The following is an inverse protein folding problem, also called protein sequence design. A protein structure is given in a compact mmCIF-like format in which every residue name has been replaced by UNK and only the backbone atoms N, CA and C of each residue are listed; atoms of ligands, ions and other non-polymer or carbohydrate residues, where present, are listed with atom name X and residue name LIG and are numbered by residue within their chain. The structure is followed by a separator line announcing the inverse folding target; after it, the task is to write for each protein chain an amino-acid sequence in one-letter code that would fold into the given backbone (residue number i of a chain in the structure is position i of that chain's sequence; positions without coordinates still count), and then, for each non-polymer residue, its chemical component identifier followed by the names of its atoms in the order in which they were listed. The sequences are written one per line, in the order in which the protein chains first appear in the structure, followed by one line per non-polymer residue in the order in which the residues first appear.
data_IF_015810562562
#
_entry.id   IF_015810562562
#
_cell.length_a   1.000
_cell.length_b   1.000
_cell.length_c   1.000
_cell.angle_alpha   90.00
_cell.angle_beta   90.00
_cell.angle_gamma   90.00
#
_symmetry.space_group_name_H-M   'P 1'
#
loop_
_entity.id
_entity.type
_entity.pdbx_description
1 polymer ?
#
# COMPACT_ATOMS: atom_id res chain seq x y z
N UNK A 1 -16.93 11.14 13.16
CA UNK A 1 -17.57 10.17 13.59
C UNK A 1 -17.24 8.60 13.98
N UNK A 2 -16.32 8.07 14.90
CA UNK A 2 -16.23 6.96 15.28
C UNK A 2 -17.73 5.87 14.83
N UNK A 3 -17.11 5.13 14.14
CA UNK A 3 -18.29 4.05 13.77
C UNK A 3 -18.02 2.99 14.93
N UNK A 4 -19.55 2.97 15.10
CA UNK A 4 -19.68 1.54 15.60
C UNK A 4 -19.25 0.57 15.16
N UNK A 5 -17.98 -0.30 15.75
CA UNK A 5 -16.90 -1.51 15.43
C UNK A 5 -17.88 -2.68 15.44
N UNK A 6 -19.41 -2.95 16.06
CA UNK A 6 -19.74 -4.01 16.19
C UNK A 6 -20.70 -4.67 14.38
N UNK A 7 -20.78 -3.14 13.71
CA UNK A 7 -21.50 -3.22 12.85
C UNK A 7 -20.99 -4.40 11.59
N UNK A 8 -22.02 -5.34 10.96
CA UNK A 8 -21.26 -6.17 9.87
C UNK A 8 -21.77 -5.51 9.05
N UNK A 9 -21.00 -5.43 7.90
CA UNK A 9 -21.03 -5.21 6.72
C UNK A 9 -21.15 -6.03 5.11
N UNK A 10 -20.63 -7.04 5.40
CA UNK A 10 -20.77 -8.16 4.33
C UNK A 10 -21.33 -8.94 4.80
N UNK A 11 -22.09 -10.16 3.69
CA UNK A 11 -22.71 -11.32 4.20
C UNK A 11 -22.43 -12.19 2.86
N UNK A 12 -22.80 -13.35 2.55
CA UNK A 12 -22.23 -14.26 1.37
C UNK A 12 -24.13 -14.32 1.14
N UNK A 13 -24.32 -14.99 -0.32
CA UNK A 13 -25.79 -15.08 -0.74
C UNK A 13 -26.04 -16.69 -0.62
N UNK A 14 -27.42 -16.90 -0.70
CA UNK A 14 -27.84 -17.85 -1.03
C UNK A 14 -27.79 -19.84 0.03
N UNK A 15 -26.39 -18.78 1.16
CA UNK A 15 -26.34 -19.94 2.19
C UNK A 15 -24.88 -19.49 2.94
N UNK A 16 -25.19 -20.58 4.10
CA UNK A 16 -23.64 -20.21 4.75
C UNK A 16 -22.24 -20.44 4.72
N UNK A 17 -21.86 -21.36 3.63
CA UNK A 17 -21.16 -21.93 2.70
C UNK A 17 -20.68 -21.52 1.13
N UNK A 18 -21.40 -20.53 1.16
CA UNK A 18 -21.72 -20.00 -0.25
C UNK A 18 -20.17 -18.71 -0.33
N UNK A 19 -19.78 -18.88 -1.38
CA UNK A 19 -18.35 -17.93 -1.86
C UNK A 19 -19.07 -16.72 -2.62
N UNK A 20 -19.95 -16.48 -2.60
CA UNK A 20 -20.79 -15.31 -3.44
C UNK A 20 -20.69 -14.20 -2.07
N UNK A 21 -19.69 -13.01 -2.60
CA UNK A 21 -19.93 -12.13 -1.23
C UNK A 21 -20.83 -11.07 -1.60
N UNK A 22 -21.25 -10.09 -0.39
CA UNK A 22 -21.77 -9.09 -0.76
C UNK A 22 -21.80 -7.80 0.45
N UNK A 23 -21.62 -6.44 -0.17
CA UNK A 23 -21.39 -5.40 0.50
C UNK A 23 -22.81 -5.10 1.13
N UNK A 24 -23.10 -4.73 1.93
CA UNK A 24 -24.48 -3.94 2.30
C UNK A 24 -23.97 -2.39 2.00
N UNK A 25 -24.72 -1.45 1.45
CA UNK A 25 -24.71 -0.31 1.50
C UNK A 25 -25.15 0.28 2.87
N UNK A 26 -23.99 1.53 2.94
CA UNK A 26 -23.82 2.24 4.16
C UNK A 26 -24.90 3.26 4.38
N UNK A 27 -26.02 3.72 3.20
CA UNK A 27 -26.76 4.82 3.23
C UNK A 27 -28.01 4.16 3.09
N UNK A 28 -29.21 4.70 3.99
CA UNK A 28 -30.69 4.22 3.73
C UNK A 28 -30.89 4.00 2.77
N UNK A 29 -30.66 5.20 1.85
CA UNK A 29 -31.65 5.60 0.52
C UNK A 29 -30.29 4.17 -0.57
N UNK A 30 -29.79 3.88 -0.53
CA UNK A 30 -29.17 2.77 -0.98
C UNK A 30 -29.34 1.62 -1.16
N UNK A 31 -29.69 1.35 0.78
CA UNK A 31 -30.24 0.11 1.23
C UNK A 31 -31.76 0.05 0.56
N UNK A 32 -32.66 0.56 0.34
CA UNK A 32 -33.80 0.58 0.22
C UNK A 32 -33.73 0.09 -1.52
N UNK A 33 -32.63 0.54 -2.40
CA UNK A 33 -32.53 0.03 -3.83
C UNK A 33 -32.14 -1.31 -3.79
N UNK A 34 -31.00 -1.58 -2.60
CA UNK A 34 -30.63 -2.83 -2.29
C UNK A 34 -31.51 -4.23 -2.20
N UNK A 35 -32.28 -3.57 -1.07
CA UNK A 35 -33.66 -4.84 -0.82
C UNK A 35 -34.20 -4.91 -1.99
N UNK A 36 -34.37 -4.02 -2.49
CA UNK A 36 -35.50 -4.89 -3.87
C UNK A 36 -34.83 -5.24 -5.29
N UNK A 37 -33.35 -4.92 -5.19
CA UNK A 37 -32.48 -5.82 -6.40
C UNK A 37 -32.20 -6.89 -5.39
N UNK A 38 -32.26 -7.67 -4.74
CA UNK A 38 -31.88 -8.63 -3.51
C UNK A 38 -33.46 -9.20 -2.81
N UNK A 39 -34.31 -8.84 -3.63
CA UNK A 39 -36.07 -9.11 -2.83
C UNK A 39 -36.06 -10.57 -2.54
N UNK A 40 -35.34 -11.31 -3.76
CA UNK A 40 -35.64 -13.23 -3.55
C UNK A 40 -34.26 -13.75 -2.80
N UNK A 41 -33.57 -13.16 -2.41
CA UNK A 41 -31.99 -13.58 -1.91
C UNK A 41 -32.16 -13.57 -0.24
N UNK A 42 -31.01 -14.38 -0.16
CA UNK A 42 -30.97 -14.86 1.55
C UNK A 42 -29.85 -14.38 1.41
N UNK A 43 -29.19 -13.82 2.71
CA UNK A 43 -28.29 -12.85 3.29
C UNK A 43 -27.84 -14.18 4.71
N UNK A 44 -26.28 -14.61 4.61
CA UNK A 44 -25.93 -15.45 5.51
C UNK A 44 -24.78 -14.45 6.01
N UNK A 45 -24.55 -15.10 7.48
CA UNK A 45 -23.02 -14.49 8.12
C UNK A 45 -22.22 -15.98 8.15
N UNK A 46 -21.73 -15.97 6.60
CA UNK A 46 -20.90 -17.02 5.95
C UNK A 46 -19.55 -17.51 6.76
N UNK A 47 -19.29 -18.74 6.70
CA UNK A 47 -18.32 -19.24 7.52
C UNK A 47 -17.10 -18.78 6.97
N UNK A 48 -16.74 -18.66 5.80
CA UNK A 48 -16.05 -18.27 4.72
C UNK A 48 -15.50 -16.97 5.38
N UNK A 49 -16.16 -16.18 6.02
CA UNK A 49 -16.10 -14.83 6.69
C UNK A 49 -15.56 -14.55 7.76
N UNK A 50 -15.28 -15.92 8.71
CA UNK A 50 -15.34 -15.97 9.61
C UNK A 50 -16.42 -15.79 10.44
N UNK A 51 -17.66 -16.05 10.18
CA UNK A 51 -19.42 -15.76 10.39
C UNK A 51 -19.18 -17.28 11.35
N UNK A 52 -20.82 -17.28 11.83
CA UNK A 52 -21.49 -18.15 12.16
C UNK A 52 -22.24 -19.26 11.63
N UNK A 53 -22.50 -18.69 10.36
CA UNK A 53 -23.45 -19.25 9.51
C UNK A 53 -24.96 -19.32 9.66
N UNK A 54 -24.93 -18.37 10.73
CA UNK A 54 -26.61 -17.71 11.09
C UNK A 54 -27.22 -17.13 9.76
N UNK A 55 -28.92 -16.93 9.42
CA UNK A 55 -29.21 -16.10 8.61
C UNK A 55 -28.93 -14.56 9.29
N UNK A 56 -28.68 -13.75 8.00
CA UNK A 56 -28.89 -11.88 8.04
C UNK A 56 -29.91 -11.59 7.98
N UNK A 57 -30.52 -10.24 8.33
CA UNK A 57 -31.17 -9.42 7.85
C UNK A 57 -29.97 -7.98 7.49
N UNK A 58 -31.18 -7.17 7.16
CA UNK A 58 -30.53 -6.13 7.17
C UNK A 58 -31.06 -4.76 7.86
N UNK A 59 -30.16 -4.05 8.50
CA UNK A 59 -31.01 -3.05 9.34
C UNK A 59 -30.79 -1.68 8.98
N UNK A 60 -32.01 -1.42 8.38
CA UNK A 60 -31.99 0.67 7.68
C UNK A 60 -31.65 1.42 9.01
N UNK A 61 -31.07 2.13 8.91
CA UNK A 61 -30.52 3.26 9.70
C UNK A 61 -30.68 4.64 8.92
N UNK A 62 -31.44 5.78 9.33
CA UNK A 62 -31.08 7.32 8.97
C UNK A 62 -30.39 8.31 9.23
N UNK A 63 -29.79 8.00 10.65
CA UNK A 63 -29.25 8.61 11.90
C UNK A 63 -27.28 7.68 12.24
N UNK A 64 -27.41 6.28 11.63
CA UNK A 64 -26.30 5.55 11.59
C UNK A 64 -26.48 4.94 10.34
N UNK A 65 -25.11 4.13 10.53
CA UNK A 65 -24.45 3.58 8.91
C UNK A 65 -25.59 2.19 9.19
N UNK A 66 -26.10 2.05 8.02
CA UNK A 66 -26.83 0.85 7.76
C UNK A 66 -26.04 -0.70 7.74
N UNK A 67 -26.42 -1.77 8.48
CA UNK A 67 -25.59 -2.87 8.58
C UNK A 67 -26.22 -4.27 8.91
N UNK A 68 -25.76 -5.07 8.68
CA UNK A 68 -26.52 -6.88 8.30
C UNK A 68 -26.55 -7.10 10.10
N UNK A 69 -27.67 -7.87 10.49
CA UNK A 69 -27.94 -8.11 11.53
C UNK A 69 -28.45 -9.48 11.85
N UNK A 70 -28.20 -10.34 12.76
CA UNK A 70 -28.51 -11.68 13.25
C UNK A 70 -30.20 -11.46 13.06
N UNK A 71 -31.10 -12.46 12.29
CA UNK A 71 -32.63 -12.63 13.07
C UNK A 71 -32.38 -12.95 14.64
N UNK A 72 -32.87 -12.27 15.05
CA UNK A 72 -33.58 -12.54 16.62
C UNK A 72 -33.62 -14.19 16.94
N UNK A 73 -33.19 -14.64 18.17
CA UNK A 73 -32.92 -15.94 18.83
C UNK A 73 -34.86 -16.11 18.99
N UNK A 74 -34.91 -17.37 19.20
CA UNK A 74 -36.22 -17.86 19.42
C UNK A 74 -36.70 -17.29 21.04
N UNK A 75 -35.74 -16.99 21.70
CA UNK A 75 -36.04 -16.05 23.01
C UNK A 75 -35.90 -14.47 23.09
N UNK A 76 -35.53 -13.94 21.71
CA UNK A 76 -35.46 -12.59 21.11
C UNK A 76 -34.30 -11.76 21.61
N UNK A 77 -33.59 -12.64 22.49
CA UNK A 77 -31.89 -12.31 22.49
C UNK A 77 -31.03 -12.02 21.50
N UNK A 78 -30.00 -11.27 20.76
CA UNK A 78 -29.43 -10.73 20.18
C UNK A 78 -28.58 -12.39 20.01
N UNK A 79 -27.95 -12.73 18.72
CA UNK A 79 -27.12 -14.02 18.72
C UNK A 79 -25.77 -13.66 19.03
N UNK A 80 -25.04 -14.29 20.17
CA UNK A 80 -23.44 -13.75 20.14
C UNK A 80 -22.47 -14.46 18.67
N UNK A 81 -22.72 -13.45 17.60
CA UNK A 81 -21.08 -14.16 17.16
C UNK A 81 -19.71 -13.43 17.30
N UNK A 82 -19.17 -14.48 17.21
CA UNK A 82 -17.96 -14.55 17.64
C UNK A 82 -17.09 -13.86 15.87
N UNK A 83 -17.92 -13.73 15.09
CA UNK A 83 -17.02 -12.87 14.29
C UNK A 83 -16.19 -11.75 14.36
N UNK A 84 -15.03 -11.56 14.49
CA UNK A 84 -14.45 -10.68 14.89
C UNK A 84 -14.04 -9.60 13.09
N UNK A 85 -14.12 -9.91 12.23
CA UNK A 85 -13.96 -9.12 11.15
C UNK A 85 -14.88 -8.17 10.57
N UNK A 86 -15.21 -7.17 10.68
CA UNK A 86 -17.04 -7.17 10.35
C UNK A 86 -17.33 -5.88 9.47
N UNK A 87 -16.24 -5.11 9.24
CA UNK A 87 -15.79 -4.30 7.98
C UNK A 87 -16.30 -4.93 6.53
N UNK A 88 -16.33 -3.79 5.60
CA UNK A 88 -15.88 -4.05 4.41
C UNK A 88 -15.52 -4.87 3.17
N UNK A 89 -13.54 -4.95 3.86
CA UNK A 89 -12.82 -5.75 3.88
C UNK A 89 -12.75 -7.21 4.43
N UNK A 90 -13.91 -7.51 5.15
CA UNK A 90 -13.43 -8.79 5.53
C UNK A 90 -14.00 -10.01 4.70
N UNK A 91 -14.85 -9.82 3.07
CA UNK A 91 -15.10 -10.27 1.93
C UNK A 91 -13.86 -10.30 1.32
N UNK A 92 -12.85 -9.37 1.47
CA UNK A 92 -11.85 -9.01 0.15
C UNK A 92 -11.44 -10.61 -0.27
N UNK A 93 -11.36 -11.39 0.74
CA UNK A 93 -10.63 -12.59 -0.12
C UNK A 93 -11.65 -13.75 -1.47
N UNK A 94 -12.91 -13.34 -0.76
CA UNK A 94 -14.21 -13.92 -1.31
C UNK A 94 -14.11 -12.90 -3.01
N UNK A 95 -13.89 -11.79 -3.00
CA UNK A 95 -13.90 -11.03 -3.89
C UNK A 95 -12.92 -10.62 -4.79
N UNK A 96 -11.79 -11.30 -4.32
CA UNK A 96 -10.19 -11.74 -5.04
C UNK A 96 -10.67 -13.30 -5.67
N UNK A 97 -11.06 -13.71 -4.97
CA UNK A 97 -11.30 -15.32 -5.74
C UNK A 97 -12.34 -15.40 -6.67
N UNK A 98 -13.46 -14.43 -6.69
CA UNK A 98 -14.48 -14.31 -7.86
C UNK A 98 -13.41 -13.74 -9.34
N UNK A 99 -13.31 -12.99 -8.58
CA UNK A 99 -12.57 -11.58 -10.02
C UNK A 99 -11.71 -12.35 -10.48
N UNK A 100 -10.47 -12.89 -10.08
CA UNK A 100 -9.68 -14.00 -10.54
C UNK A 100 -10.35 -15.16 -11.55
N UNK A 101 -11.07 -15.65 -10.89
CA UNK A 101 -11.92 -16.79 -11.62
C UNK A 101 -12.72 -16.25 -12.57
N UNK A 102 -13.15 -15.46 -12.54
CA UNK A 102 -13.99 -14.51 -13.73
C UNK A 102 -12.90 -13.64 -15.17
N UNK A 103 -11.44 -13.57 -14.28
CA UNK A 103 -10.53 -12.96 -15.07
C UNK A 103 -9.67 -14.30 -15.84
N UNK A 104 -9.67 -15.28 -15.37
CA UNK A 104 -9.19 -16.60 -15.70
C UNK A 104 -10.03 -17.20 -16.64
N UNK A 105 -11.32 -17.41 -16.36
CA UNK A 105 -12.46 -18.05 -17.30
C UNK A 105 -11.85 -17.23 -18.53
N UNK A 106 -12.26 -16.19 -18.66
CA UNK A 106 -12.19 -14.77 -19.91
C UNK A 106 -11.07 -15.42 -21.16
N UNK A 107 -10.12 -15.78 -20.50
CA UNK A 107 -9.17 -15.66 -21.16
C UNK A 107 -8.58 -17.49 -21.45
N UNK A 108 -9.90 -18.37 -21.08
CA UNK A 108 -10.16 -19.75 -21.39
C UNK A 108 -9.21 -20.13 -20.31
N UNK A 109 -8.61 -20.06 -19.16
CA UNK A 109 -7.69 -20.60 -18.28
C UNK A 109 -8.86 -21.44 -16.67
N UNK A 110 -8.43 -22.06 -17.32
CA UNK A 110 -9.08 -23.01 -15.42
C UNK A 110 -7.70 -23.12 -14.69
N UNK A 111 -8.90 -22.51 -13.28
CA UNK A 111 -7.75 -22.14 -12.09
C UNK A 111 -8.56 -22.85 -10.96
N UNK A 112 -7.59 -23.47 -9.88
CA UNK A 112 -8.31 -23.89 -8.67
C UNK A 112 -8.14 -23.09 -7.45
N UNK A 113 -8.90 -22.90 -6.80
CA UNK A 113 -8.66 -21.87 -5.75
C UNK A 113 -8.79 -22.34 -4.15
N UNK A 114 -7.96 -21.62 -3.59
CA UNK A 114 -7.46 -22.46 -2.34
C UNK A 114 -7.50 -21.20 -1.22
N UNK A 115 -8.40 -21.48 -0.38
CA UNK A 115 -8.61 -20.06 0.85
C UNK A 115 -7.38 -20.63 1.55
N UNK A 116 -6.24 -20.56 2.27
CA UNK A 116 -5.22 -21.01 3.04
C UNK A 116 -5.58 -20.52 4.11
N UNK A 117 -5.62 -21.27 5.42
CA UNK A 117 -6.05 -20.91 6.87
C UNK A 117 -4.77 -21.25 7.75
N UNK A 118 -3.47 -21.07 7.50
CA UNK A 118 -2.10 -20.61 8.70
C UNK A 118 -2.66 -20.69 9.89
N UNK A 119 -1.75 -21.85 10.57
CA UNK A 119 -1.94 -21.62 11.86
C UNK A 119 -2.27 -20.19 12.63
N UNK A 120 -2.98 -19.91 13.54
CA UNK A 120 -3.28 -18.40 14.20
C UNK A 120 -4.01 -17.48 12.97
N UNK A 121 -3.35 -17.62 11.95
CA UNK A 121 -3.78 -16.42 11.09
C UNK A 121 -5.26 -16.21 10.67
N UNK A 122 -6.09 -15.15 10.71
CA UNK A 122 -7.15 -14.66 10.53
C UNK A 122 -8.01 -15.60 9.09
N UNK A 123 -9.32 -15.69 8.70
CA UNK A 123 -9.57 -16.29 8.05
C UNK A 123 -9.51 -15.50 6.51
N UNK A 124 -9.08 -15.67 5.46
CA UNK A 124 -9.10 -14.77 4.06
C UNK A 124 -7.56 -14.04 4.35
N UNK A 125 -6.64 -14.20 4.83
CA UNK A 125 -5.67 -13.61 5.22
C UNK A 125 -4.78 -13.72 3.99
N UNK A 126 -4.87 -15.04 3.31
CA UNK A 126 -4.08 -15.62 1.84
C UNK A 126 -5.56 -16.29 0.70
N UNK A 127 -4.93 -16.09 -0.35
CA UNK A 127 -5.64 -17.04 -1.28
C UNK A 127 -4.87 -17.52 -2.13
N UNK A 128 -4.67 -18.54 -2.69
CA UNK A 128 -3.96 -19.25 -3.56
C UNK A 128 -5.13 -19.47 -5.11
N UNK A 129 -3.58 -19.07 -6.02
CA UNK A 129 -5.34 -19.42 -7.26
C UNK A 129 -3.68 -20.19 -8.10
N UNK A 130 -4.20 -21.33 -8.68
CA UNK A 130 -3.60 -22.14 -9.33
C UNK A 130 -3.95 -22.10 -10.48
N UNK A 131 -2.85 -21.57 -11.75
CA UNK A 131 -3.83 -21.99 -13.14
C UNK A 131 -2.44 -22.55 -13.86
N UNK A 132 -2.63 -23.45 -14.81
CA UNK A 132 -1.21 -24.22 -16.01
C UNK A 132 -0.13 -24.56 -14.56
N UNK A 133 0.99 -24.42 -14.88
CA UNK A 133 1.73 -24.66 -14.20
C UNK A 133 2.84 -23.58 -13.21
N UNK A 134 1.36 -22.79 -12.81
CA UNK A 134 1.99 -21.32 -12.33
C UNK A 134 0.61 -21.12 -11.25
N UNK A 135 0.92 -20.39 -10.04
CA UNK A 135 0.38 -20.35 -9.35
C UNK A 135 -0.01 -18.60 -8.85
N UNK A 136 -0.33 -17.95 -8.12
CA UNK A 136 -0.48 -16.67 -7.53
C UNK A 136 -0.83 -17.26 -5.90
N UNK A 137 -0.25 -16.36 -4.98
CA UNK A 137 0.00 -16.31 -3.40
C UNK A 137 -0.30 -14.89 -3.62
N UNK A 138 -2.00 -14.30 -2.85
CA UNK A 138 -2.34 -13.51 -2.54
C UNK A 138 -2.30 -12.92 -1.41
N UNK A 139 -1.90 -12.14 -0.41
CA UNK A 139 -1.47 -11.68 0.88
C UNK A 139 -2.61 -10.52 0.86
N UNK A 140 -3.88 -10.72 1.95
CA UNK A 140 -4.58 -9.78 1.91
C UNK A 140 -4.12 -8.64 3.31
N UNK A 141 -3.33 -9.21 4.24
CA UNK A 141 -2.99 -8.59 5.29
C UNK A 141 -1.45 -9.28 5.90
N UNK A 142 -1.15 -8.85 7.08
CA UNK A 142 0.35 -9.30 7.78
C UNK A 142 0.51 -10.37 8.40
N UNK A 143 -0.50 -11.08 8.62
CA UNK A 143 -1.09 -11.87 9.85
C UNK A 143 0.03 -13.47 8.86
N UNK A 144 0.25 -13.60 7.56
CA UNK A 144 1.23 -14.43 7.13
C UNK A 144 1.86 -13.61 5.94
N UNK A 145 3.63 -13.72 6.37
CA UNK A 145 4.40 -13.11 6.01
C UNK A 145 4.78 -13.88 4.11
N UNK A 146 5.12 -13.26 3.22
CA UNK A 146 5.19 -13.57 1.72
C UNK A 146 6.38 -14.34 1.89
N UNK A 147 6.61 -15.11 0.86
CA UNK A 147 7.37 -16.29 0.66
C UNK A 147 7.88 -15.78 -1.04
N UNK A 148 9.45 -15.55 -1.26
CA UNK A 148 9.70 -15.02 -2.51
C UNK A 148 10.82 -16.22 -3.29
N UNK A 149 10.59 -17.09 -2.79
CA UNK A 149 11.42 -18.07 -3.64
C UNK A 149 10.86 -19.66 -3.54
N UNK A 150 9.56 -19.34 -3.39
CA UNK A 150 8.66 -20.68 -3.61
C UNK A 150 8.17 -21.16 -5.57
N UNK A 151 9.35 -22.11 -5.07
CA UNK A 151 8.89 -21.85 -6.94
C UNK A 151 7.67 -21.87 -7.21
N UNK A 152 7.47 -21.68 -8.47
CA UNK A 152 5.81 -21.84 -9.34
C UNK A 152 4.68 -20.74 -8.70
N UNK A 153 4.88 -20.09 -7.06
CA UNK A 153 4.18 -19.44 -7.00
C UNK A 153 3.97 -17.81 -6.36
N UNK A 154 3.81 -16.98 -7.76
CA UNK A 154 4.43 -15.49 -7.36
C UNK A 154 3.34 -14.73 -6.20
N UNK A 155 4.15 -13.89 -5.41
CA UNK A 155 3.05 -13.57 -4.46
C UNK A 155 2.49 -12.03 -4.85
N UNK A 156 1.41 -11.75 -4.62
CA UNK A 156 0.50 -10.53 -4.73
C UNK A 156 -0.01 -9.70 -3.61
N UNK A 157 0.76 -8.86 -2.97
CA UNK A 157 0.68 -8.15 -1.51
C UNK A 157 -0.24 -7.01 -1.93
N UNK A 158 -1.35 -7.37 -0.53
CA UNK A 158 -2.18 -6.27 0.03
C UNK A 158 -1.52 -5.12 0.45
N UNK A 159 -1.74 -3.68 0.08
CA UNK A 159 -1.26 -2.80 0.07
C UNK A 159 -0.96 -2.43 1.80
N UNK A 160 -1.30 -3.16 2.49
CA UNK A 160 -0.81 -3.42 4.20
C UNK A 160 0.72 -3.87 4.26
N UNK A 161 0.94 -4.91 2.99
CA UNK A 161 2.18 -5.47 3.68
C UNK A 161 3.09 -5.08 3.18
N UNK A 162 4.22 -4.67 4.36
CA UNK A 162 5.01 -4.37 3.97
C UNK A 162 5.92 -5.13 2.93
N UNK A 163 6.74 -4.17 2.49
CA UNK A 163 8.06 -4.76 1.23
C UNK A 163 9.01 -3.95 1.50
N UNK A 164 10.13 -4.51 1.79
CA UNK A 164 11.60 -3.92 2.57
C UNK A 164 12.36 -3.35 0.67
N UNK A 165 13.01 -2.45 0.70
CA UNK A 165 14.04 -1.68 -0.26
C UNK A 165 14.48 -3.10 -0.95
N UNK A 166 15.23 -4.03 -0.28
CA UNK A 166 16.21 -5.14 -1.04
C UNK A 166 15.62 -6.07 -1.94
N UNK A 167 14.53 -6.41 -1.51
CA UNK A 167 13.34 -7.24 -2.11
C UNK A 167 13.33 -6.42 -3.35
N UNK A 168 12.82 -4.98 -3.36
CA UNK A 168 12.11 -4.89 -4.51
C UNK A 168 13.31 -4.60 -5.58
N UNK A 169 14.57 -3.96 -4.85
CA UNK A 169 15.47 -3.94 -5.79
C UNK A 169 16.30 -5.34 -6.58
N UNK A 170 15.68 -6.16 -6.08
CA UNK A 170 16.32 -7.99 -6.40
C UNK A 170 15.15 -8.34 -7.26
N UNK A 171 13.73 -8.35 -6.82
CA UNK A 171 12.72 -8.41 -7.78
C UNK A 171 12.50 -7.57 -9.13
N UNK A 172 12.80 -6.76 -8.65
CA UNK A 172 12.72 -5.08 -9.78
C UNK A 172 11.30 -4.30 -9.58
N UNK A 173 10.40 -5.50 -9.31
CA UNK A 173 8.97 -5.12 -8.98
C UNK A 173 8.37 -5.86 -8.41
N UNK A 174 7.44 -5.90 -7.50
CA UNK A 174 6.50 -6.39 -6.61
C UNK A 174 5.14 -6.35 -7.25
N UNK A 175 4.11 -7.42 -7.41
CA UNK A 175 2.57 -6.89 -7.26
C UNK A 175 2.02 -6.31 -6.04
N UNK A 176 1.09 -5.45 -6.43
CA UNK A 176 -0.03 -5.53 -5.07
C UNK A 176 -1.43 -5.54 -5.81
N UNK A 177 -1.99 -5.60 -4.86
CA UNK A 177 -3.87 -5.79 -4.67
C UNK A 177 -4.29 -4.70 -3.77
N UNK A 178 -5.06 -3.93 -4.25
CA UNK A 178 -6.69 -3.56 -3.30
C UNK A 178 -8.13 -4.00 -4.24
N UNK A 179 -8.82 -3.61 -2.86
CA UNK A 179 -9.70 -3.60 -3.64
C UNK A 179 -10.76 -2.10 -3.06
N UNK A 180 -11.44 -1.41 -4.21
CA UNK A 180 -12.15 -0.47 -4.58
C UNK A 180 -13.36 -0.77 -3.94
N UNK A 181 -13.88 0.17 -3.18
CA UNK A 181 -15.56 -0.12 -2.70
C UNK A 181 -16.59 0.59 -4.24
N UNK A 182 -17.25 0.03 -5.15
CA UNK A 182 -17.98 0.64 -5.97
C UNK A 182 -19.22 -0.15 -6.02
N UNK A 183 -20.31 1.23 -5.48
CA UNK A 183 -21.43 0.75 -4.73
C UNK A 183 -21.65 -0.73 -3.49
N UNK A 184 -22.21 -1.68 -4.26
CA UNK A 184 -22.52 -2.88 -3.12
C UNK A 184 -21.13 -3.85 -3.54
N UNK A 185 -20.30 -3.40 -4.48
CA UNK A 185 -19.20 -4.65 -4.77
C UNK A 185 -17.69 -3.86 -4.97
N UNK A 186 -17.08 -5.02 -4.65
CA UNK A 186 -15.63 -4.48 -4.32
C UNK A 186 -14.47 -5.00 -5.83
N UNK A 187 -14.09 -3.17 -6.39
CA UNK A 187 -13.46 -4.41 -7.38
C UNK A 187 -12.10 -4.20 -7.47
N UNK A 188 -11.03 -5.52 -7.92
CA UNK A 188 -9.73 -5.68 -7.61
C UNK A 188 -8.94 -4.39 -9.37
N UNK A 189 -7.63 -3.87 -8.10
CA UNK A 189 -6.97 -3.58 -8.76
C UNK A 189 -5.52 -4.40 -8.64
N UNK A 190 -5.46 -4.64 -9.28
CA UNK A 190 -3.14 -4.78 -9.37
C UNK A 190 -2.42 -3.74 -9.65
N UNK A 191 -1.76 -3.71 -8.90
CA UNK A 191 -0.92 -2.43 -9.03
C UNK A 191 0.83 -3.49 -9.06
N UNK A 192 1.48 -2.43 -9.65
CA UNK A 192 3.12 -2.86 -9.64
C UNK A 192 3.66 -1.66 -9.39
N UNK A 193 4.59 -1.99 -7.85
CA UNK A 193 5.46 -1.66 -7.08
C UNK A 193 7.00 -1.90 -7.15
N UNK A 194 7.62 -0.42 -7.56
CA UNK A 194 9.15 -0.85 -8.22
C UNK A 194 9.83 0.18 -7.13
N UNK A 195 11.03 -0.12 -7.41
CA UNK A 195 12.08 1.22 -6.02
C UNK A 195 12.15 2.23 -7.15
N UNK A 196 12.01 3.01 -6.12
CA UNK A 196 11.56 4.45 -6.08
C UNK A 196 10.79 5.31 -6.90
N UNK A 197 10.15 4.72 -7.34
CA UNK A 197 8.06 4.80 -7.92
C UNK A 197 7.29 4.20 -7.11
N UNK A 198 5.89 5.46 -6.81
CA UNK A 198 4.72 5.20 -7.15
C UNK A 198 4.25 3.70 -7.16
N UNK A 199 3.47 2.97 -6.64
CA UNK A 199 2.68 2.10 -7.61
C UNK A 199 1.53 2.47 -8.39
N UNK A 200 2.26 2.22 -9.50
CA UNK A 200 1.03 2.60 -10.41
C UNK A 200 -0.19 1.14 -10.60
N UNK A 201 -1.45 1.62 -10.73
CA UNK A 201 -2.60 0.96 -10.58
C UNK A 201 -3.06 0.46 -11.38
N UNK A 202 -3.88 -0.85 -11.73
CA UNK A 202 -4.55 -1.55 -13.49
C UNK A 202 -5.64 -1.66 -12.79
N UNK A 203 -6.85 -2.18 -13.79
CA UNK A 203 -7.99 -3.07 -13.76
C UNK A 203 -7.32 -4.14 -13.50
N UNK A 204 -8.48 -5.27 -13.85
CA UNK A 204 -7.99 -6.66 -13.63
C UNK A 204 -7.70 -6.98 -15.05
N UNK A 205 -8.52 -6.45 -15.99
CA UNK A 205 -8.57 -6.54 -17.30
C UNK A 205 -7.93 -6.10 -18.16
N UNK A 206 -6.93 -4.92 -18.19
CA UNK A 206 -5.85 -4.29 -18.18
C UNK A 206 -4.40 -5.64 -18.14
N UNK A 207 -4.53 -6.54 -17.50
CA UNK A 207 -3.83 -7.52 -16.68
C UNK A 207 -3.63 -8.75 -17.96
N UNK A 208 -2.34 -9.25 -17.96
CA UNK A 208 -2.26 -10.61 -18.54
C UNK A 208 -1.60 -11.75 -17.76
N UNK A 209 -1.77 -12.65 -18.47
CA UNK A 209 -1.14 -13.84 -17.64
C UNK A 209 -0.18 -14.20 -19.16
N UNK A 210 0.92 -14.00 -18.73
CA UNK A 210 2.30 -14.48 -19.54
C UNK A 210 3.50 -15.52 -19.46
N UNK A 211 4.64 -16.01 -19.63
CA UNK A 211 5.15 -17.16 -19.51
C UNK A 211 5.79 -16.84 -18.03
N UNK A 212 5.57 -15.58 -17.31
CA UNK A 212 6.26 -15.16 -16.39
C UNK A 212 5.52 -15.18 -15.63
N UNK A 213 4.02 -15.28 -15.40
CA UNK A 213 3.10 -14.92 -14.41
C UNK A 213 2.10 -13.94 -14.52
N UNK A 214 1.73 -12.91 -14.02
CA UNK A 214 0.88 -11.87 -13.76
C UNK A 214 1.29 -10.96 -14.08
N UNK A 215 1.38 -10.42 -15.72
CA UNK A 215 1.86 -8.91 -16.27
C UNK A 215 0.87 -7.69 -16.04
N UNK A 216 1.04 -6.67 -15.27
CA UNK A 216 0.64 -5.16 -15.24
C UNK A 216 1.02 -4.85 -16.97
N UNK A 217 0.60 -3.66 -17.65
CA UNK A 217 1.49 -2.45 -18.49
C UNK A 217 2.77 -2.13 -17.93
N UNK A 218 2.71 -1.97 -16.34
CA UNK A 218 3.90 -1.36 -15.62
C UNK A 218 5.17 -2.49 -15.65
N UNK A 219 4.56 -3.77 -15.40
CA UNK A 219 5.50 -4.78 -15.19
C UNK A 219 6.24 -4.95 -16.68
N UNK A 220 5.37 -4.89 -18.18
CA UNK A 220 5.60 -4.94 -19.52
C UNK A 220 6.71 -4.38 -19.71
N UNK A 221 6.83 -2.70 -19.32
CA UNK A 221 7.58 -1.69 -19.57
C UNK A 221 9.10 -2.12 -18.68
N UNK A 222 8.56 -2.60 -17.47
CA UNK A 222 10.14 -2.74 -16.80
C UNK A 222 10.57 -3.99 -17.33
N UNK A 223 10.38 -4.82 -17.33
CA UNK A 223 10.85 -6.07 -18.26
C UNK A 223 11.40 -5.73 -19.18
N UNK A 224 10.87 -4.90 -20.04
CA UNK A 224 11.25 -4.67 -21.69
C UNK A 224 12.42 -3.88 -21.48
N UNK A 225 12.35 -2.68 -20.43
CA UNK A 225 13.10 -1.57 -20.10
C UNK A 225 14.74 -2.47 -19.73
N UNK A 226 14.53 -3.79 -19.22
CA UNK A 226 15.66 -4.59 -18.81
C UNK A 226 16.04 -5.84 -19.74
N UNK A 227 14.84 -6.51 -20.75
CA UNK A 227 15.20 -7.45 -21.46
C UNK A 227 15.71 -6.73 -23.05
N UNK A 228 15.26 -5.29 -23.19
CA UNK A 228 15.69 -4.92 -24.55
C UNK A 228 17.58 -4.64 -24.36
N UNK A 229 18.12 -5.36 -25.06
CA UNK A 229 19.41 -5.26 -25.09
C UNK A 229 19.74 -3.70 -25.33
N UNK A 230 21.02 -3.07 -24.63
CA UNK A 230 20.99 -1.67 -24.38
C UNK A 230 21.61 -1.62 -26.39
N UNK A 231 20.66 -0.25 -27.17
CA UNK A 231 20.57 -0.29 -28.49
C UNK A 231 21.71 -0.83 -29.04
N UNK A 232 22.15 -1.58 -29.93
CA UNK A 232 23.64 -1.82 -30.06
C UNK A 232 24.25 -0.24 -30.67
N UNK A 233 25.32 -0.41 -29.97
CA UNK A 233 26.36 0.98 -30.32
C UNK A 233 26.45 1.11 -31.96
N UNK A 234 25.83 1.70 -32.67
CA UNK A 234 26.36 1.65 -34.03
C UNK A 234 27.19 0.93 -34.45
N UNK A 235 26.90 0.44 -35.87
CA UNK A 235 28.13 -0.06 -36.32
C UNK A 235 29.09 1.36 -36.89
N UNK A 236 30.80 0.83 -36.64
CA UNK A 236 31.81 2.14 -36.36
C UNK A 236 31.74 3.08 -37.86
N UNK A 237 30.71 3.91 -37.68
CA UNK A 237 31.55 5.43 -38.50
C UNK A 237 32.27 5.83 -38.08
N UNK A 238 33.44 5.81 -38.66
CA UNK A 238 34.70 6.16 -38.75
C UNK A 238 34.88 6.88 -37.70
N UNK A 239 36.09 6.84 -36.53
CA UNK A 239 36.60 7.42 -35.74
C UNK A 239 36.11 8.84 -35.46
N UNK A 240 35.58 8.70 -34.25
CA UNK A 240 35.29 9.72 -33.20
C UNK A 240 35.58 9.59 -31.76
N UNK A 241 36.19 10.99 -31.83
CA UNK A 241 37.36 10.94 -30.43
C UNK A 241 36.44 10.88 -28.90
N UNK A 242 37.04 10.36 -27.75
CA UNK A 242 36.58 9.92 -26.79
C UNK A 242 35.29 11.16 -26.04
N UNK A 243 34.47 10.70 -25.13
CA UNK A 243 33.27 10.99 -24.44
C UNK A 243 33.46 12.70 -23.87
N UNK A 244 32.43 13.07 -24.30
CA UNK A 244 32.77 15.03 -24.37
C UNK A 244 32.43 15.13 -23.01
N UNK A 245 33.38 15.80 -22.42
CA UNK A 245 33.30 16.26 -21.18
C UNK A 245 32.31 17.41 -21.21
N UNK A 246 31.83 17.95 -21.53
CA UNK A 246 31.03 18.81 -21.68
C UNK A 246 29.38 18.58 -21.87
N UNK A 247 29.58 17.30 -22.90
CA UNK A 247 28.13 16.53 -22.31
C UNK A 247 27.72 16.28 -21.17
N UNK A 248 28.66 16.00 -20.28
CA UNK A 248 28.92 15.09 -18.67
C UNK A 248 28.46 16.25 -18.03
N UNK A 249 29.28 17.51 -17.93
CA UNK A 249 29.24 18.73 -17.23
C UNK A 249 27.54 19.19 -17.11
N UNK A 250 26.64 19.05 -18.59
CA UNK A 250 25.47 19.70 -18.76
C UNK A 250 24.09 18.88 -18.36
N UNK A 251 24.88 17.35 -18.52
CA UNK A 251 23.90 16.39 -17.53
C UNK A 251 23.96 16.62 -15.80
N UNK A 252 25.10 16.48 -14.97
CA UNK A 252 25.06 16.86 -13.93
C UNK A 252 24.52 18.03 -13.76
N UNK A 253 24.73 18.80 -14.26
CA UNK A 253 24.00 20.59 -13.56
C UNK A 253 22.48 20.36 -13.98
N UNK A 254 22.06 19.68 -14.67
CA UNK A 254 20.62 19.13 -15.09
C UNK A 254 20.16 18.28 -13.70
N UNK A 255 20.78 17.38 -13.40
CA UNK A 255 20.48 16.58 -12.02
C UNK A 255 20.83 17.16 -10.84
N UNK A 256 21.38 18.10 -10.78
CA UNK A 256 21.78 19.10 -9.51
C UNK A 256 20.97 19.80 -9.16
N UNK A 257 20.24 20.46 -10.31
CA UNK A 257 18.72 21.44 -10.40
C UNK A 257 17.45 20.75 -10.10
N UNK A 258 17.48 19.84 -10.82
CA UNK A 258 15.97 18.60 -10.31
C UNK A 258 16.30 18.07 -8.89
N UNK A 259 17.68 17.87 -8.33
CA UNK A 259 17.58 17.53 -7.00
C UNK A 259 17.36 18.56 -5.70
N UNK A 260 17.77 19.57 -6.13
CA UNK A 260 17.34 20.72 -5.37
C UNK A 260 15.38 21.28 -5.65
N UNK A 261 14.88 20.87 -6.25
CA UNK A 261 13.48 20.83 -6.37
C UNK A 261 12.99 20.11 -6.17
N UNK A 262 13.31 19.11 -6.08
CA UNK A 262 12.69 17.75 -5.08
C UNK A 262 13.44 17.51 -3.59
N UNK A 263 13.71 18.35 -3.48
CA UNK A 263 14.51 18.78 -2.11
C UNK A 263 15.42 17.03 -1.26
N UNK A 264 16.20 16.70 -2.32
CA UNK A 264 16.95 15.26 -1.91
C UNK A 264 18.45 15.83 -2.05
N UNK A 265 18.74 16.09 -0.63
CA UNK A 265 20.25 15.96 0.29
C UNK A 265 21.10 15.34 0.20
N UNK A 266 20.33 13.75 -0.38
CA UNK A 266 21.19 12.64 -0.45
C UNK A 266 21.81 12.92 -2.08
N UNK A 267 21.04 12.90 -2.87
CA UNK A 267 21.14 13.16 -4.37
C UNK A 267 22.10 14.26 -4.71
N UNK A 268 21.96 15.55 -4.10
CA UNK A 268 23.07 16.90 -4.08
C UNK A 268 24.05 16.73 -3.37
N UNK A 269 24.52 15.94 -2.59
CA UNK A 269 26.03 15.31 -2.40
C UNK A 269 26.16 14.53 -3.18
N UNK A 270 25.72 13.57 -3.81
CA UNK A 270 26.29 12.68 -4.97
C UNK A 270 26.51 13.27 -5.92
N UNK A 271 25.91 14.43 -6.50
CA UNK A 271 26.16 14.74 -8.14
C UNK A 271 26.86 15.88 -7.61
N UNK A 272 27.30 16.75 -6.52
CA UNK A 272 28.10 17.30 -6.53
C UNK A 272 29.94 16.72 -6.00
N UNK A 273 29.89 15.43 -5.74
CA UNK A 273 31.14 14.68 -5.65
C UNK A 273 31.33 14.38 -6.98
N UNK A 274 30.51 13.75 -7.85
CA UNK A 274 30.55 13.48 -9.12
C UNK A 274 31.18 14.82 -10.30
N UNK A 275 30.43 16.06 -9.76
CA UNK A 275 31.02 17.18 -10.60
C UNK A 275 32.73 17.58 -9.84
N UNK A 276 33.08 16.84 -8.92
CA UNK A 276 34.44 17.33 -8.15
C UNK A 276 35.53 16.36 -8.72
N UNK A 277 34.54 15.42 -9.36
CA UNK A 277 35.33 14.34 -10.13
C UNK A 277 35.51 14.49 -11.44
N UNK A 278 34.97 15.58 -12.23
CA UNK A 278 34.93 16.04 -13.71
C UNK A 278 36.02 16.78 -13.49
N UNK A 279 37.04 15.79 -14.81
CA UNK A 279 37.97 17.00 -15.19
C UNK A 279 37.95 17.12 -16.85
N UNK A 280 38.63 17.91 -17.51
CA UNK A 280 38.71 18.54 -18.89
C UNK A 280 38.17 19.16 -19.20
N UNK A 281 36.98 19.79 -18.52
CA UNK A 281 36.13 20.82 -19.45
C UNK A 281 36.55 21.92 -19.83
N UNK A 282 35.69 22.35 -20.52
CA UNK A 282 36.39 23.85 -20.85
C UNK A 282 36.16 25.05 -19.75
N UNK A 283 36.98 25.78 -19.69
CA UNK A 283 36.94 26.90 -18.88
C UNK A 283 35.25 27.42 -18.19
N UNK A 284 34.61 27.96 -19.30
CA UNK A 284 33.52 28.08 -19.51
C UNK A 284 32.42 27.25 -18.17
N UNK A 285 32.25 26.30 -18.48
CA UNK A 285 31.88 24.99 -17.91
C UNK A 285 32.19 24.28 -16.57
N UNK A 286 33.48 24.70 -16.57
CA UNK A 286 34.00 24.70 -15.22
C UNK A 286 33.66 25.37 -14.09
N UNK A 287 33.53 26.49 -14.84
CA UNK A 287 33.30 28.28 -13.92
C UNK A 287 31.52 27.93 -13.68
N UNK A 288 30.54 27.29 -14.54
CA UNK A 288 29.08 27.12 -14.24
C UNK A 288 29.18 25.88 -13.06
N UNK A 289 29.77 24.53 -13.24
CA UNK A 289 30.07 23.63 -12.26
C UNK A 289 30.37 23.81 -11.69
N UNK A 290 31.35 25.08 -11.04
CA UNK A 290 31.67 25.27 -9.64
C UNK A 290 30.66 26.53 -8.55
N UNK A 291 30.06 27.40 -10.09
CA UNK A 291 28.99 28.38 -9.15
C UNK A 291 27.63 27.33 -8.86
N UNK A 292 27.17 26.72 -9.54
CA UNK A 292 26.61 25.31 -8.98
C UNK A 292 26.56 24.50 -8.09
N UNK A 293 28.02 24.13 -7.61
CA UNK A 293 28.18 23.96 -6.79
C UNK A 293 28.11 24.47 -5.01
N UNK A 294 28.75 25.90 -5.35
CA UNK A 294 28.70 26.81 -4.62
C UNK A 294 27.25 27.31 -3.95
N UNK A 295 25.94 27.10 -5.04
CA UNK A 295 24.76 27.24 -4.82
C UNK A 295 24.28 25.89 -4.09
N UNK A 296 24.96 24.60 -4.59
CA UNK A 296 23.92 23.25 -3.99
C UNK A 296 24.78 23.19 -2.43
N UNK A 297 25.78 24.17 -2.33
CA UNK A 297 26.40 24.10 -0.66
C UNK A 297 25.22 25.21 0.38
N UNK A 298 25.49 25.84 -0.44
CA UNK A 298 24.58 26.77 0.45
C UNK A 298 23.02 26.50 0.55
N UNK A 299 22.37 25.20 -0.23
CA UNK A 299 20.58 25.18 -0.41
C UNK A 299 21.24 24.17 0.59
N UNK A 300 22.35 23.27 0.71
CA UNK A 300 22.56 22.42 1.93
C UNK A 300 22.70 23.06 3.66
N UNK A 301 23.34 23.91 3.74
CA UNK A 301 23.65 24.84 4.83
C UNK A 301 22.00 25.11 5.73
N UNK A 302 20.87 25.86 4.07
CA UNK A 302 19.62 26.30 4.45
C UNK A 302 18.96 24.84 4.86
N UNK A 303 19.06 23.92 4.15
CA UNK A 303 17.93 22.55 4.68
C UNK A 303 18.49 21.91 6.19
N UNK A 304 19.97 22.16 6.46
CA UNK A 304 20.81 21.99 7.76
C UNK A 304 19.88 22.95 9.16
N UNK A 305 19.81 24.17 8.60
CA UNK A 305 19.09 24.88 9.55
C UNK A 305 17.28 24.76 9.93
N UNK A 306 16.85 24.62 8.56
CA UNK A 306 15.79 23.89 8.64
C UNK A 306 15.06 22.82 8.73
N UNK A 307 16.04 21.82 8.95
CA UNK A 307 16.02 20.13 9.54
C UNK A 307 16.46 20.52 11.30
N UNK A 308 17.64 21.10 11.65
CA UNK A 308 17.49 21.90 13.04
C UNK A 308 16.48 22.75 13.94
N UNK A 309 15.67 23.43 12.93
CA UNK A 309 14.69 23.63 13.49
C UNK A 309 13.29 22.97 13.76
N UNK A 310 13.06 22.00 12.68
CA UNK A 310 12.43 20.88 12.63
C UNK A 310 12.60 19.81 14.54
N UNK A 311 13.42 19.83 14.29
CA UNK A 311 14.54 19.06 15.65
C UNK A 311 14.22 19.53 16.83
N UNK A 312 14.36 20.70 16.53
CA UNK A 312 13.94 21.44 17.98
C UNK A 312 12.30 21.83 18.48
N UNK A 313 12.18 22.44 16.96
CA UNK A 313 10.56 22.16 17.51
C UNK A 313 9.48 21.20 17.85
N UNK A 314 10.00 20.10 18.03
CA UNK A 314 9.25 18.61 18.13
C UNK A 314 9.62 18.13 19.55
N UNK A 315 11.11 18.43 19.92
CA UNK A 315 11.65 18.38 21.29
C UNK A 315 10.93 19.56 22.37
N UNK A 316 10.49 20.47 21.52
CA UNK A 316 9.59 21.53 22.25
C UNK A 316 7.81 21.05 22.30
N UNK A 317 7.40 20.43 21.05
CA UNK A 317 6.44 19.66 21.63
C UNK A 317 6.15 18.77 22.46
N UNK A 318 6.95 17.42 22.42
CA UNK A 318 7.03 16.45 23.52
C UNK A 318 7.17 17.02 24.80
N UNK A 319 8.00 18.16 24.91
CA UNK A 319 8.43 18.74 26.54
C UNK A 319 7.09 19.56 27.10
N UNK A 320 6.24 20.27 25.67
CA UNK A 320 5.07 20.72 26.30
C UNK A 320 3.43 19.90 26.22
N UNK A 321 3.96 18.54 26.11
CA UNK A 321 2.91 17.76 25.94
C UNK A 321 2.37 17.75 24.85
N UNK A 322 2.66 18.50 23.86
CA UNK A 322 0.97 18.51 22.82
C UNK A 322 1.64 17.37 21.95
N UNK A 323 0.73 16.51 21.80
CA UNK A 323 1.33 15.34 21.32
C UNK A 323 0.48 15.19 19.88
N UNK A 324 -0.76 16.15 19.60
CA UNK A 324 -0.93 16.38 18.50
C UNK A 324 -0.25 17.18 17.50
N UNK A 325 1.05 18.17 18.01
CA UNK A 325 1.61 18.95 16.95
C UNK A 325 3.26 17.94 17.11
N UNK A 326 3.34 16.97 18.21
CA UNK A 326 4.81 16.26 17.98
C UNK A 326 4.14 15.14 16.47
N UNK A 327 3.03 14.79 16.87
CA UNK A 327 2.90 13.77 16.21
C UNK A 327 3.00 14.31 14.71
N UNK A 328 2.52 15.72 13.98
CA UNK A 328 2.55 16.66 12.26
C UNK A 328 4.30 16.79 12.16
N UNK A 329 5.14 16.63 13.41
CA UNK A 329 6.48 17.06 13.22
C UNK A 329 7.26 16.02 13.34
N UNK A 330 6.54 14.58 13.60
CA UNK A 330 6.92 13.62 13.54
C UNK A 330 7.13 13.06 12.25
N UNK A 331 5.96 13.34 11.62
CA UNK A 331 5.98 12.55 10.04
C UNK A 331 6.41 13.50 9.02
N UNK A 332 6.85 14.94 9.43
CA UNK A 332 7.41 15.71 8.53
C UNK A 332 8.97 15.28 8.91
N UNK A 333 9.93 14.86 9.49
CA UNK A 333 11.00 14.91 10.11
C UNK A 333 11.24 13.74 9.54
N UNK A 334 10.02 12.64 9.66
CA UNK A 334 10.07 11.18 8.94
C UNK A 334 10.11 11.73 7.09
N UNK A 335 9.73 12.21 6.66
CA UNK A 335 9.81 12.37 5.47
C UNK A 335 11.09 13.38 4.75
N UNK A 336 11.45 14.13 5.42
CA UNK A 336 12.46 14.74 5.19
C UNK A 336 13.99 14.33 5.33
N UNK A 337 14.12 13.32 7.04
CA UNK A 337 15.00 13.65 7.29
C UNK A 337 15.02 11.60 7.79
N UNK A 338 14.66 11.04 7.43
CA UNK A 338 14.59 9.34 7.82
C UNK A 338 16.13 8.98 7.71
N UNK A 339 16.77 9.56 6.65
CA UNK A 339 18.09 8.40 6.41
C UNK A 339 19.67 8.68 6.24
N UNK A 340 19.29 10.15 7.30
CA UNK A 340 20.80 10.80 7.22
C UNK A 340 20.37 11.41 8.95
N UNK A 341 20.03 10.96 9.47
CA UNK A 341 19.79 11.51 11.38
C UNK A 341 21.26 11.48 11.81
N UNK A 342 21.25 12.37 12.65
CA UNK A 342 21.99 12.49 13.54
C UNK A 342 22.04 11.13 14.75
N UNK A 343 22.82 10.95 15.63
CA UNK A 343 22.09 9.75 17.14
C UNK A 343 21.65 10.56 17.66
N UNK A 344 21.80 12.32 17.58
CA UNK A 344 20.88 12.85 18.66
C UNK A 344 19.30 13.07 18.40
N UNK A 345 19.32 13.60 16.89
CA UNK A 345 17.88 13.20 16.31
C UNK A 345 17.22 12.12 16.48
N UNK A 346 18.36 11.32 16.05
CA UNK A 346 17.47 9.49 16.20
C UNK A 346 16.73 9.43 17.65
N UNK A 347 17.24 10.01 18.73
CA UNK A 347 17.00 9.51 20.09
C UNK A 347 15.93 10.87 20.45
N UNK A 348 15.81 12.01 19.84
CA UNK A 348 14.54 12.64 19.41
C UNK A 348 13.74 12.09 18.97
N UNK A 349 13.62 11.67 17.85
CA UNK A 349 12.82 11.03 16.76
C UNK A 349 12.26 9.78 18.00
N UNK A 350 13.03 8.70 18.12
CA UNK A 350 12.28 7.58 19.30
C UNK A 350 11.08 8.16 19.91
N UNK A 351 12.24 9.11 21.07
CA UNK A 351 11.34 10.11 22.03
C UNK A 351 10.31 10.29 21.66
N UNK A 352 9.98 11.19 20.84
CA UNK A 352 8.59 11.84 20.15
C UNK A 352 8.06 10.42 19.66
N UNK A 353 8.35 9.42 18.90
CA UNK A 353 7.43 8.07 18.93
C UNK A 353 6.72 7.90 20.15
N UNK A 354 7.52 7.51 21.24
CA UNK A 354 7.61 6.94 22.11
C UNK A 354 6.30 7.92 22.70
N UNK A 355 6.32 8.62 23.10
CA UNK A 355 4.95 9.88 23.44
C UNK A 355 4.10 9.92 22.31
N UNK A 356 3.83 10.02 21.21
CA UNK A 356 2.85 10.17 20.53
C UNK A 356 1.84 8.07 20.87
N UNK A 357 2.92 7.32 21.12
CA UNK A 357 2.33 6.11 21.08
C UNK A 357 1.65 5.87 22.61
N UNK A 358 2.43 6.52 23.37
CA UNK A 358 1.81 6.21 25.31
C UNK A 358 0.40 7.33 24.97
N UNK A 359 0.74 8.47 24.54
CA UNK A 359 -0.95 9.22 24.68
C UNK A 359 -1.60 8.36 23.57
N UNK A 360 -1.52 7.91 22.68
CA UNK A 360 -2.89 7.20 21.79
C UNK A 360 -3.14 6.19 22.86
N UNK A 361 -2.24 5.46 23.78
CA UNK A 361 -2.67 4.48 24.37
C UNK A 361 -3.72 4.85 25.72
N UNK A 362 -3.08 6.34 26.49
CA UNK A 362 -4.22 6.69 27.20
C UNK A 362 -5.29 7.09 26.61
N UNK A 363 -5.24 7.56 25.49
CA UNK A 363 -6.91 7.94 25.27
C UNK A 363 -7.42 7.35 24.57
N UNK A 364 -7.15 6.00 24.24
CA UNK A 364 -8.05 4.78 23.95
C UNK A 364 -8.54 4.15 25.43
N UNK A 365 -7.29 3.94 26.43
CA UNK A 365 -7.65 3.96 27.61
C UNK A 365 -9.26 4.66 28.23
N UNK A 366 -8.91 6.07 28.22
CA UNK A 366 -9.81 6.77 28.58
C UNK A 366 -11.10 6.42 27.73
N UNK A 367 -11.50 6.06 26.49
CA UNK A 367 -12.18 6.07 25.91
C UNK A 367 -12.73 5.03 26.10
N UNK A 368 -12.55 4.47 26.50
CA UNK A 368 -13.04 2.52 27.12
C UNK A 368 -13.39 2.94 28.29
N UNK A 369 -12.76 3.62 29.33
CA UNK A 369 -13.40 3.72 30.64
C UNK A 369 -15.09 4.89 30.65
N UNK A 370 -14.47 5.74 29.61
CA UNK A 370 -16.05 6.31 29.32
C UNK A 370 -17.16 5.59 28.59
N UNK A 371 -16.98 4.65 27.98
CA UNK A 371 -17.95 3.52 27.36
C UNK A 371 -18.38 2.84 28.09
N UNK A 372 -17.50 2.38 29.18
CA UNK A 372 -18.14 1.52 30.34
C UNK A 372 -19.06 2.33 31.23
N UNK A 373 -18.76 3.53 31.92
CA UNK A 373 -19.61 4.59 32.33
C UNK A 373 -20.95 5.08 32.05
N UNK A 374 -21.20 5.09 30.36
CA UNK A 374 -22.05 5.05 29.70
C UNK A 374 -23.04 4.06 28.91
N UNK A 375 -22.59 2.70 29.54
CA UNK A 375 -23.34 1.25 29.37
C UNK A 375 -23.89 0.80 30.51
#
# INVERSE_FOLDING_TARGET
MQGDRRQIQTAVLSGADSEDPLMLPLEAIELDAFRRHHAHDTFWCGLLLGGCGLQLTTKLYTDRVCHFAHYPGPDGHPHLCGRRARGVNSADHLYVKSAAAAWLRSRDLQADFELVQPEGAPIGSVVDIQFQHRGLRVHLDRAVQPAWDEDGREPVLGVSVPVDRDTLIDCWYVHRIRLNSEGTTRKVRIGTEAFARETEWFALDDCEVTERGLATPAVERIVKARTTAPPPRWPAAKAKKGPDVEARAQVLLRQLASARKVESVVVVHRVCREIAGLTGASSATQAELVDAVRDARRWLEGQADVRRELFARRDEAVTAQNAQQARVLLARANATAAHDRTEDEGRIAAAAADFVAAQSRMKEAADAERAMEQA
#
